data_IF_065450329144
#
_entry.id   IF_065450329144
#
_cell.length_a   1.000
_cell.length_b   1.000
_cell.length_c   1.000
_cell.angle_alpha   90.00
_cell.angle_beta   90.00
_cell.angle_gamma   90.00
#
_symmetry.space_group_name_H-M   'P 1'
#
loop_
_entity.id
_entity.type
_entity.pdbx_description
1 polymer ?
#
# COMPACT_ATOMS: atom_id res chain seq x y z
N UNK A 1 -8.26 9.04 -13.79
CA UNK A 1 -9.02 7.75 -13.99
C UNK A 1 -8.48 5.94 -13.94
N UNK A 2 -8.72 5.49 -13.06
CA UNK A 2 -7.91 4.23 -13.33
C UNK A 2 -7.85 3.55 -14.66
N UNK A 3 -7.23 3.49 -15.21
CA UNK A 3 -6.77 2.31 -16.47
C UNK A 3 -6.99 0.99 -15.92
N UNK A 4 -6.97 -0.19 -16.82
CA UNK A 4 -7.00 -1.44 -16.77
C UNK A 4 -5.51 -2.36 -16.16
N UNK A 5 -4.24 -1.17 -16.27
CA UNK A 5 -3.67 -2.12 -16.02
C UNK A 5 -2.80 -1.23 -14.59
N UNK A 6 -3.42 -0.36 -14.63
CA UNK A 6 -3.14 0.44 -12.93
C UNK A 6 -4.13 -0.68 -12.13
N UNK A 7 -5.43 -0.65 -12.44
CA UNK A 7 -6.10 -1.60 -11.97
C UNK A 7 -5.60 -3.10 -11.42
N UNK A 8 -4.94 -3.58 -12.60
CA UNK A 8 -4.45 -5.04 -12.10
C UNK A 8 -3.56 -4.97 -11.39
N UNK A 9 -2.87 -3.70 -11.18
CA UNK A 9 -1.41 -3.71 -10.40
C UNK A 9 -2.02 -3.63 -9.28
N UNK A 10 -3.03 -2.61 -9.02
CA UNK A 10 -4.23 -2.36 -7.33
C UNK A 10 -4.05 -3.74 -6.52
N UNK A 11 -4.49 -4.69 -7.86
CA UNK A 11 -5.35 -5.92 -7.36
C UNK A 11 -4.23 -6.87 -7.07
N UNK A 12 -2.96 -6.82 -7.57
CA UNK A 12 -1.94 -7.75 -7.30
C UNK A 12 -1.26 -7.38 -5.81
N UNK A 13 -0.99 -5.78 -5.95
CA UNK A 13 -0.18 -5.28 -4.70
C UNK A 13 -1.20 -5.73 -3.46
N UNK A 14 -2.41 -5.55 -3.42
CA UNK A 14 -3.98 -6.44 -2.60
C UNK A 14 -3.42 -7.72 -2.28
N UNK A 15 -3.52 -8.76 -3.31
CA UNK A 15 -3.62 -9.74 -2.95
C UNK A 15 -1.85 -10.08 -2.25
N UNK A 16 -0.72 -9.61 -2.78
CA UNK A 16 0.31 -9.59 -2.32
C UNK A 16 0.55 -9.07 -0.68
N UNK A 17 0.19 -7.86 -0.14
CA UNK A 17 0.03 -7.83 1.12
C UNK A 17 -0.63 -8.39 2.14
N UNK A 18 -1.99 -8.52 1.72
CA UNK A 18 -3.05 -9.19 2.23
C UNK A 18 -2.25 -10.58 2.85
N UNK A 19 -1.80 -11.45 2.32
CA UNK A 19 -1.39 -12.39 2.79
C UNK A 19 -0.54 -12.69 4.05
N UNK A 20 0.25 -11.34 3.80
CA UNK A 20 1.62 -10.97 5.31
C UNK A 20 -0.08 -10.15 6.34
N UNK A 21 -0.80 -11.36 7.16
CA UNK A 21 -0.90 -11.08 8.62
C UNK A 21 -0.76 -12.42 9.80
N UNK A 22 -0.03 -11.68 10.56
CA UNK A 22 1.10 -12.76 11.27
C UNK A 22 0.27 -12.44 12.41
N UNK A 23 -0.23 -13.54 12.88
CA UNK A 23 -1.31 -13.47 14.44
C UNK A 23 -2.44 -13.53 14.76
N UNK A 24 -3.36 -13.72 13.63
CA UNK A 24 -4.77 -13.96 14.03
C UNK A 24 -5.68 -14.47 15.15
N UNK A 25 -6.01 -14.52 15.99
CA UNK A 25 -6.96 -15.47 17.36
C UNK A 25 -7.74 -14.00 17.94
N UNK A 26 -8.86 -13.90 17.25
CA UNK A 26 -10.18 -12.97 17.85
C UNK A 26 -9.64 -11.82 18.09
N UNK A 27 -9.31 -10.97 18.99
CA UNK A 27 -8.62 -9.47 19.10
C UNK A 27 -7.38 -9.13 19.21
N UNK A 28 -7.19 -10.76 19.66
CA UNK A 28 -5.36 -10.56 19.90
C UNK A 28 -4.53 -10.64 18.85
N UNK A 29 -3.15 -10.28 18.38
CA UNK A 29 -2.13 -10.64 17.37
C UNK A 29 -1.06 -9.83 17.43
N UNK A 30 -0.40 -10.56 16.96
CA UNK A 30 1.16 -9.15 16.73
C UNK A 30 1.01 -8.28 15.84
N UNK A 31 -0.17 -8.43 14.74
CA UNK A 31 -0.20 -7.41 13.65
C UNK A 31 -1.45 -7.54 13.26
N UNK A 32 -1.80 -6.01 13.51
CA UNK A 32 -3.24 -5.62 12.57
C UNK A 32 -2.85 -4.67 11.68
N UNK A 33 -2.68 -4.88 10.40
CA UNK A 33 -2.23 -4.03 9.20
C UNK A 33 -3.42 -3.88 8.44
N UNK A 34 -3.36 -3.03 7.50
CA UNK A 34 -4.32 -2.53 6.67
C UNK A 34 -5.04 -4.03 5.51
N UNK A 35 -6.27 -4.27 5.74
CA UNK A 35 -6.64 -4.86 4.68
C UNK A 35 -6.76 -4.37 3.35
N UNK A 36 -6.03 -4.38 2.22
CA UNK A 36 -5.97 -3.34 1.05
C UNK A 36 -7.10 -3.64 0.41
N UNK A 37 -7.30 -5.25 0.03
CA UNK A 37 -8.81 -4.87 -1.14
C UNK A 37 -10.02 -4.17 0.16
N UNK A 38 -10.13 -3.85 0.92
CA UNK A 38 -10.68 -2.91 1.62
C UNK A 38 -10.65 -1.71 1.62
N UNK A 39 -9.41 -1.14 1.54
CA UNK A 39 -8.89 -0.22 1.77
C UNK A 39 -9.05 0.62 0.33
N UNK A 40 -8.82 -0.54 -0.75
CA UNK A 40 -8.92 -0.19 -1.92
C UNK A 40 -10.34 0.68 -2.74
N UNK A 41 -11.58 0.31 -2.15
CA UNK A 41 -12.68 0.87 -2.48
C UNK A 41 -12.92 2.36 -2.13
N UNK A 42 -12.05 2.67 -0.65
CA UNK A 42 -12.27 3.81 -0.13
C UNK A 42 -10.95 4.84 -1.12
N UNK A 43 -10.36 4.31 -1.17
CA UNK A 43 -9.21 5.29 -1.95
C UNK A 43 -9.64 5.50 -3.49
N UNK A 44 -10.38 4.78 -3.88
CA UNK A 44 -10.86 5.14 -5.24
C UNK A 44 -12.35 5.37 -5.45
N UNK A 45 -13.08 6.19 -4.10
CA UNK A 45 -14.05 7.04 -3.77
C UNK A 45 -13.58 8.29 -3.66
N UNK A 46 -12.47 8.29 -2.71
CA UNK A 46 -11.86 9.44 -2.31
C UNK A 46 -10.87 10.25 -3.75
N UNK A 47 -10.41 9.68 -4.68
CA UNK A 47 -9.86 9.62 -5.90
C UNK A 47 -11.09 10.28 -6.64
N UNK A 48 -12.06 9.74 -6.70
CA UNK A 48 -12.97 10.04 -8.06
C UNK A 48 -13.39 11.29 -7.23
N UNK A 49 -14.12 11.31 -5.94
CA UNK A 49 -14.53 12.93 -5.49
C UNK A 49 -13.70 13.70 -5.40
N UNK A 50 -12.26 13.88 -6.36
CA UNK A 50 -11.15 14.76 -5.60
C UNK A 50 -10.43 15.06 -4.62
N UNK A 51 -10.73 14.21 -3.61
CA UNK A 51 -10.01 14.15 -2.61
C UNK A 51 -7.78 14.13 -2.65
N UNK A 52 -8.11 12.77 -3.56
CA UNK A 52 -6.59 12.43 -4.09
C UNK A 52 -6.30 13.39 -5.30
N UNK A 53 -4.74 14.24 -5.23
CA UNK A 53 -4.54 14.64 -6.79
C UNK A 53 -3.09 14.14 -6.62
N UNK A 54 -2.37 13.78 -7.65
CA UNK A 54 -0.92 13.10 -8.01
C UNK A 54 -0.29 14.08 -8.21
N UNK A 55 -0.34 15.50 -8.35
CA UNK A 55 0.46 16.64 -8.20
C UNK A 55 0.74 17.26 -6.40
N UNK A 56 -0.62 17.05 -5.74
CA UNK A 56 -0.65 18.12 -5.41
C UNK A 56 -0.54 17.07 -3.55
N UNK A 57 -1.26 16.49 -3.64
CA UNK A 57 -1.84 14.94 -2.35
C UNK A 57 -0.42 15.09 -1.68
N UNK A 58 -0.36 15.11 -0.50
CA UNK A 58 0.70 14.62 0.69
C UNK A 58 -0.06 13.59 1.29
N UNK A 59 0.56 12.22 1.31
CA UNK A 59 -0.57 11.37 2.14
C UNK A 59 0.66 10.97 3.31
N UNK A 60 0.29 11.49 4.78
CA UNK A 60 0.93 10.99 5.93
C UNK A 60 0.51 9.72 6.63
N UNK A 61 0.99 8.76 6.76
CA UNK A 61 0.64 7.05 7.70
C UNK A 61 1.11 7.18 8.66
N UNK A 62 0.40 7.23 9.99
CA UNK A 62 0.90 7.32 11.25
C UNK A 62 0.85 6.11 11.60
N UNK A 63 2.12 5.15 11.94
CA UNK A 63 1.79 3.91 12.48
C UNK A 63 1.66 2.92 11.17
N UNK A 64 2.27 3.13 10.39
CA UNK A 64 2.13 2.57 9.30
C UNK A 64 2.89 1.39 8.46
N UNK A 65 3.14 0.78 9.56
CA UNK A 65 3.69 -0.73 10.03
C UNK A 65 4.57 -1.40 8.76
N UNK A 66 4.20 -2.30 7.91
CA UNK A 66 4.67 -2.67 7.08
C UNK A 66 4.68 -1.73 5.47
N UNK A 67 4.10 -0.55 5.59
CA UNK A 67 4.47 0.23 4.82
C UNK A 67 3.38 0.01 3.21
N UNK A 68 2.59 -1.19 3.35
CA UNK A 68 1.86 -1.67 2.63
C UNK A 68 0.60 -0.53 2.05
N UNK A 69 0.00 0.40 2.90
CA UNK A 69 -0.67 1.65 2.45
C UNK A 69 -0.07 2.82 1.77
N UNK A 70 1.36 2.76 2.60
CA UNK A 70 1.97 4.16 1.30
C UNK A 70 2.35 3.35 -0.02
N UNK A 71 2.77 1.91 -0.08
CA UNK A 71 3.03 1.60 -0.99
C UNK A 71 1.50 1.86 -2.14
N UNK A 72 0.56 1.36 -1.28
CA UNK A 72 -0.25 1.60 -2.30
C UNK A 72 -0.95 2.86 -2.85
N UNK A 73 -1.19 4.19 -2.05
CA UNK A 73 -1.48 5.41 -1.77
C UNK A 73 -0.72 6.54 -3.06
N UNK A 74 0.92 5.91 -2.91
CA UNK A 74 1.74 6.38 -3.75
C UNK A 74 1.17 6.24 -5.24
N UNK A 75 -0.03 5.54 -5.57
CA UNK A 75 -0.14 5.84 -7.06
C UNK A 75 -1.22 7.04 -7.21
N UNK A 76 -1.44 7.44 -5.96
CA UNK A 76 -2.72 8.25 -6.22
C UNK A 76 -2.56 9.73 -5.98
N UNK A 77 -0.96 9.86 -5.11
CA UNK A 77 -0.55 11.40 -4.47
C UNK A 77 0.71 11.71 -4.35
N UNK A 78 0.90 13.18 -4.83
CA UNK A 78 2.16 13.32 -4.83
C UNK A 78 3.03 12.83 -3.73
N UNK A 79 3.46 12.63 -2.83
CA UNK A 79 4.05 11.85 -1.77
C UNK A 79 3.57 10.69 -0.60
N UNK A 80 4.00 10.07 -0.24
CA UNK A 80 3.21 9.00 0.69
C UNK A 80 3.97 8.62 1.76
N UNK A 81 3.87 9.24 2.86
CA UNK A 81 5.06 9.78 3.99
C UNK A 81 4.70 8.30 4.99
N UNK A 82 5.44 7.53 5.13
CA UNK A 82 4.96 6.78 6.31
C UNK A 82 6.03 6.40 7.75
N UNK A 83 5.33 6.98 9.10
CA UNK A 83 5.93 6.84 10.10
C UNK A 83 5.92 5.74 10.94
N UNK A 84 6.77 4.71 11.88
CA UNK A 84 6.18 3.80 12.35
C UNK A 84 7.42 3.85 13.72
N UNK A 85 6.69 3.67 14.66
CA UNK A 85 8.06 3.51 16.04
C UNK A 85 8.65 1.97 16.46
N UNK A 86 7.76 0.95 16.13
CA UNK A 86 8.29 -0.35 15.82
C UNK A 86 9.41 -0.46 14.95
N UNK A 87 10.55 -0.62 15.20
CA UNK A 87 11.53 -1.01 14.74
C UNK A 87 11.45 -2.31 13.28
N UNK A 88 11.45 -3.31 14.21
CA UNK A 88 11.39 -4.70 13.65
C UNK A 88 10.13 -4.48 12.83
N UNK A 89 9.21 -3.77 12.76
CA UNK A 89 7.76 -3.47 12.09
C UNK A 89 8.25 -2.92 10.49
N UNK A 90 9.05 -1.92 10.94
CA UNK A 90 9.72 -1.08 9.92
C UNK A 90 10.68 -1.57 9.03
N UNK A 91 11.81 -2.46 9.48
CA UNK A 91 12.80 -3.35 8.83
C UNK A 91 11.91 -4.06 7.58
N UNK A 92 10.56 -4.69 8.31
CA UNK A 92 10.09 -5.55 6.82
C UNK A 92 9.29 -4.85 5.79
N UNK A 93 9.73 -3.02 5.69
CA UNK A 93 8.94 -2.52 4.62
C UNK A 93 9.94 -2.60 3.27
N UNK A 94 11.59 -2.40 3.46
CA UNK A 94 12.00 -2.91 2.59
C UNK A 94 12.12 -3.98 1.88
N UNK A 95 12.19 -5.30 2.61
CA UNK A 95 12.04 -6.39 2.61
C UNK A 95 10.81 -6.85 1.88
N UNK A 96 9.60 -6.16 2.03
CA UNK A 96 8.16 -6.59 1.49
C UNK A 96 8.27 -5.45 0.21
N UNK A 97 8.11 -4.35 -0.21
CA UNK A 97 8.73 -3.72 -1.12
C UNK A 97 9.58 -4.13 -2.38
N UNK A 98 10.46 -4.81 -2.26
CA UNK A 98 11.73 -5.70 -2.90
C UNK A 98 10.73 -6.92 -3.68
N UNK A 99 9.96 -7.40 -2.75
CA UNK A 99 9.43 -8.87 -3.05
C UNK A 99 8.25 -8.52 -3.07
N UNK A 100 7.43 -7.47 -3.82
CA UNK A 100 6.56 -7.01 -4.27
C UNK A 100 7.07 -6.44 -5.47
N UNK A 101 7.79 -5.67 -5.88
CA UNK A 101 8.35 -5.12 -6.91
C UNK A 101 8.52 -6.10 -7.67
N UNK A 102 9.36 -7.31 -7.56
CA UNK A 102 9.92 -8.65 -7.79
C UNK A 102 8.65 -9.23 -8.37
N UNK A 103 7.65 -9.53 -7.83
CA UNK A 103 6.15 -9.62 -8.22
C UNK A 103 5.65 -9.34 -9.05
N UNK A 104 5.70 -7.98 -9.15
CA UNK A 104 5.01 -6.57 -10.24
C UNK A 104 5.71 -6.78 -11.41
N UNK A 105 7.01 -6.77 -11.57
CA UNK A 105 7.77 -6.89 -12.83
C UNK A 105 7.72 -8.63 -13.70
N UNK A 106 7.51 -9.58 -12.79
CA UNK A 106 6.93 -10.93 -13.48
C UNK A 106 6.03 -10.89 -13.75
N UNK A 107 5.23 -10.14 -13.71
CA UNK A 107 3.70 -10.01 -14.64
C UNK A 107 3.52 -8.83 -15.33
N UNK A 108 4.65 -7.85 -15.27
CA UNK A 108 5.09 -6.72 -16.29
C UNK A 108 3.73 -5.59 -15.98
N UNK A 109 3.81 -5.98 -14.07
CA UNK A 109 2.73 -4.69 -14.04
C UNK A 109 3.71 -3.34 -13.66
N UNK A 110 2.90 -2.28 -13.28
CA UNK A 110 3.24 -1.09 -13.00
C UNK A 110 3.90 -1.17 -11.46
N UNK A 111 5.74 -0.70 -11.38
CA UNK A 111 6.24 -0.50 -10.35
C UNK A 111 5.71 0.77 -9.01
N UNK A 112 5.50 0.47 -7.91
CA UNK A 112 5.46 1.93 -7.22
C UNK A 112 6.72 3.04 -7.32
N UNK A 113 5.58 3.87 -7.57
CA UNK A 113 6.52 5.10 -7.78
C UNK A 113 7.61 5.20 -6.78
N UNK A 114 8.37 6.54 -7.09
CA UNK A 114 9.59 6.71 -6.58
C UNK A 114 9.12 7.91 -5.72
N UNK A 115 7.79 8.08 -4.77
CA UNK A 115 7.80 8.62 -4.17
C UNK A 115 6.56 8.84 -2.51
N UNK A 116 7.85 7.30 -2.00
CA UNK A 116 7.17 6.72 -0.81
C UNK A 116 8.91 7.43 0.21
#
# INVERSE_FOLDING_TARGET
MIDSQLEKTLHAISEFFDRYKVGYEGNKGYRKTTDLFKFRHAVIDLMEEGYLDRQKTIFWDLGCGDGRVNVFISYFVKYSIGTEIEPLIFEEYEVRKKELENTLKRHLLQLPPDNI
#
